data_IF_706997014827
#
_entry.id   IF_706997014827
#
_cell.length_a   1.000
_cell.length_b   1.000
_cell.length_c   1.000
_cell.angle_alpha   90.00
_cell.angle_beta   90.00
_cell.angle_gamma   90.00
#
_symmetry.space_group_name_H-M   'P 1'
#
loop_
_entity.id
_entity.type
_entity.pdbx_description
1 polymer ?
#
# COMPACT_ATOMS: atom_id res chain seq x y z
N UNK A 1 -10.41 -11.52 -7.58
CA UNK A 1 -10.29 -10.03 -8.08
C UNK A 1 -9.17 -10.05 -9.49
N UNK A 2 -9.52 -9.89 -10.52
CA UNK A 2 -8.07 -9.78 -11.57
C UNK A 2 -8.51 -8.40 -12.45
N UNK A 3 -6.83 -7.25 -11.91
CA UNK A 3 -6.85 -5.99 -12.41
C UNK A 3 -6.21 -6.27 -13.86
N UNK A 4 -6.48 -5.51 -15.15
CA UNK A 4 -5.97 -5.70 -16.13
C UNK A 4 -5.19 -4.37 -15.96
N UNK A 5 -4.46 -3.77 -17.20
CA UNK A 5 -3.91 -2.64 -17.39
C UNK A 5 -4.96 -1.58 -17.51
N UNK A 6 -5.11 -0.32 -16.31
CA UNK A 6 -5.58 0.84 -16.35
C UNK A 6 -7.45 0.57 -15.64
N UNK A 7 -6.95 -0.35 -14.87
CA UNK A 7 -8.51 -0.32 -14.22
C UNK A 7 -8.14 0.07 -12.79
N UNK A 8 -9.52 0.48 -12.33
CA UNK A 8 -9.68 1.11 -10.98
C UNK A 8 -10.19 0.17 -9.87
N UNK A 9 -9.92 -0.20 -8.69
CA UNK A 9 -10.67 -0.59 -8.11
C UNK A 9 -10.20 0.12 -6.34
N UNK A 10 -11.26 0.05 -5.48
CA UNK A 10 -11.18 0.30 -4.55
C UNK A 10 -11.42 -0.95 -3.64
N UNK A 11 -10.33 -0.92 -2.26
CA UNK A 11 -10.09 -2.26 -1.82
C UNK A 11 -11.67 -1.64 -0.32
N UNK A 12 -12.47 -2.79 -0.10
CA UNK A 12 -13.53 -2.39 1.02
C UNK A 12 -12.99 -2.21 2.10
N UNK A 13 -13.42 -1.45 3.19
CA UNK A 13 -12.69 -1.21 4.06
C UNK A 13 -13.42 -2.86 5.19
N UNK A 14 -11.99 -2.80 6.16
CA UNK A 14 -12.01 -4.14 6.35
C UNK A 14 -11.10 -4.79 5.84
N UNK A 15 -11.25 -5.06 4.75
CA UNK A 15 -10.41 -6.02 3.88
C UNK A 15 -8.97 -6.02 4.00
N UNK A 16 -8.51 -7.49 3.94
CA UNK A 16 -7.06 -7.81 4.19
C UNK A 16 -7.08 -7.60 2.62
N UNK A 17 -5.84 -6.37 2.64
CA UNK A 17 -5.22 -5.60 1.00
C UNK A 17 -4.46 -6.88 1.01
N UNK A 18 -4.36 -7.87 -0.11
CA UNK A 18 -3.33 -8.35 -0.65
C UNK A 18 -2.97 -8.64 -2.09
N UNK A 19 -2.34 -7.89 -2.80
CA UNK A 19 -2.01 -7.66 -4.01
C UNK A 19 -0.99 -8.86 -4.70
N UNK A 20 -1.25 -9.42 -6.15
CA UNK A 20 -0.11 -10.39 -6.29
C UNK A 20 -0.05 -10.37 -7.78
N UNK A 21 1.16 -9.85 -7.96
CA UNK A 21 1.81 -9.91 -10.17
C UNK A 21 2.80 -10.92 -10.28
N UNK A 22 2.82 -12.29 -10.62
CA UNK A 22 4.05 -13.10 -10.57
C UNK A 22 4.45 -12.28 -11.77
N UNK A 23 4.11 -11.23 -12.55
CA UNK A 23 4.77 -11.32 -13.62
C UNK A 23 5.11 -9.70 -13.53
N UNK A 24 5.10 -9.16 -12.24
CA UNK A 24 4.92 -7.76 -11.97
C UNK A 24 3.74 -6.97 -12.41
N UNK A 25 3.98 -5.17 -11.53
CA UNK A 25 2.62 -4.76 -12.05
C UNK A 25 3.46 -3.09 -11.68
N UNK A 26 3.00 -2.39 -11.76
CA UNK A 26 3.01 -0.51 -11.99
C UNK A 26 1.93 -0.55 -11.40
N UNK A 27 1.74 -0.29 -10.37
CA UNK A 27 0.24 0.46 -9.86
C UNK A 27 0.18 2.28 -9.39
N UNK A 28 -0.66 2.80 -9.48
CA UNK A 28 -0.50 3.94 -8.14
C UNK A 28 -1.94 3.86 -7.70
N UNK A 29 -1.14 4.08 -6.14
CA UNK A 29 -2.21 4.21 -4.65
C UNK A 29 -2.69 5.61 -4.82
N UNK A 30 -3.85 5.33 -4.45
CA UNK A 30 -4.46 6.57 -3.44
C UNK A 30 -4.88 6.85 -2.14
N UNK A 31 -4.15 7.70 -1.44
CA UNK A 31 -3.72 7.15 0.46
C UNK A 31 -4.49 8.84 0.74
N UNK A 32 -5.89 9.02 1.01
CA UNK A 32 -6.48 10.42 1.50
C UNK A 32 -6.17 10.50 3.01
N UNK A 33 -5.95 9.27 3.67
CA UNK A 33 -5.34 9.28 5.19
C UNK A 33 -3.84 9.36 5.28
N UNK A 34 -3.25 8.80 4.67
CA UNK A 34 -2.11 8.13 4.39
C UNK A 34 -1.95 6.92 4.93
N UNK A 35 -1.28 6.06 4.40
CA UNK A 35 -1.25 4.28 5.10
C UNK A 35 0.10 4.39 5.97
N UNK A 36 0.51 3.69 6.81
CA UNK A 36 1.67 3.42 7.17
C UNK A 36 2.57 2.18 6.12
N UNK A 37 3.69 2.69 6.07
CA UNK A 37 4.54 2.10 5.36
C UNK A 37 5.05 0.91 5.43
N UNK A 38 4.74 0.27 6.68
CA UNK A 38 4.92 -0.79 7.31
C UNK A 38 3.97 -1.48 7.82
N UNK A 39 2.45 -1.14 7.62
CA UNK A 39 1.52 -1.66 7.91
C UNK A 39 1.18 -1.38 9.53
N UNK A 40 0.17 -1.81 9.97
CA UNK A 40 -0.51 -2.10 11.09
C UNK A 40 -0.09 -3.18 12.20
N UNK A 41 0.58 -3.91 11.50
CA UNK A 41 1.09 -5.21 12.25
C UNK A 41 2.56 -5.92 11.74
N UNK A 42 3.39 -5.48 12.95
CA UNK A 42 4.74 -5.76 12.68
C UNK A 42 5.25 -6.42 14.26
N UNK A 43 6.87 -6.92 13.74
CA UNK A 43 7.54 -7.30 15.00
C UNK A 43 7.97 -5.84 15.55
N UNK A 44 9.25 -5.98 15.74
CA UNK A 44 10.20 -4.75 16.30
C UNK A 44 10.63 -4.05 14.80
N UNK A 45 10.41 -2.66 14.55
CA UNK A 45 10.93 -2.40 13.15
C UNK A 45 12.44 -1.65 13.40
N UNK A 46 13.06 -1.99 12.50
CA UNK A 46 14.81 -2.14 12.43
C UNK A 46 14.93 -0.29 11.87
N UNK A 47 15.60 0.03 13.18
CA UNK A 47 16.22 1.51 13.25
C UNK A 47 16.82 2.16 11.80
N UNK A 48 16.69 1.46 10.57
CA UNK A 48 17.38 1.86 8.98
C UNK A 48 15.61 2.22 8.13
N UNK A 49 14.43 1.75 9.42
CA UNK A 49 13.32 1.99 8.07
C UNK A 49 12.18 3.32 8.41
N UNK A 50 11.88 4.16 8.32
CA UNK A 50 11.12 4.99 8.14
C UNK A 50 9.78 4.55 8.12
N UNK A 51 9.22 4.72 9.33
CA UNK A 51 7.83 4.24 9.41
C UNK A 51 7.06 5.63 9.25
N UNK A 52 6.49 5.21 7.82
CA UNK A 52 5.52 6.71 7.60
C UNK A 52 4.75 7.04 7.22
N UNK A 53 3.43 7.77 7.20
CA UNK A 53 2.02 7.38 6.11
C UNK A 53 2.48 8.74 5.48
N UNK A 54 3.53 8.48 4.70
CA UNK A 54 3.44 9.95 3.55
C UNK A 54 4.55 11.13 4.14
N UNK A 55 5.08 11.98 3.29
CA UNK A 55 6.02 13.03 3.97
C UNK A 55 4.98 14.14 2.77
N UNK A 56 5.29 15.35 3.26
CA UNK A 56 4.91 16.11 2.65
C UNK A 56 5.78 16.94 1.33
N UNK A 57 5.04 16.77 0.56
CA UNK A 57 5.60 17.86 -1.03
C UNK A 57 5.97 18.96 -0.69
N UNK A 58 7.22 19.37 -0.27
CA UNK A 58 8.03 20.61 -0.14
C UNK A 58 7.64 20.92 -1.72
#
# INVERSE_FOLDING_TARGET
MTLPQGSVFVVPRGTEHRPSAPGGASILMFEPSGTLSVGDRHEEIPDHVDATTGHPLE
#
